data_IF_960974184984
#
_entry.id   IF_960974184984
#
_cell.length_a   1.000
_cell.length_b   1.000
_cell.length_c   1.000
_cell.angle_alpha   90.00
_cell.angle_beta   90.00
_cell.angle_gamma   90.00
#
_symmetry.space_group_name_H-M   'P 1'
#
loop_
_entity.id
_entity.type
_entity.pdbx_description
1 polymer ?
#
# COMPACT_ATOMS: atom_id res chain seq x y z
N UNK A 1 11.48 20.79 6.40
CA UNK A 1 12.02 20.66 7.69
C UNK A 1 11.90 19.92 8.48
N UNK A 2 12.57 18.50 8.20
CA UNK A 2 12.46 17.74 9.55
C UNK A 2 13.44 16.46 9.37
N UNK A 3 14.33 16.47 8.81
CA UNK A 3 15.57 16.15 8.30
C UNK A 3 16.76 15.89 8.98
N UNK A 4 16.98 17.12 9.85
CA UNK A 4 17.58 17.48 10.63
C UNK A 4 17.67 16.84 12.18
N UNK A 5 17.41 15.51 12.44
CA UNK A 5 16.88 14.88 13.92
C UNK A 5 17.91 13.63 13.65
N UNK A 6 18.56 13.37 12.83
CA UNK A 6 19.64 12.01 12.62
C UNK A 6 21.41 12.26 12.54
N UNK A 7 21.45 13.75 12.27
CA UNK A 7 22.46 13.62 11.24
C UNK A 7 23.40 12.92 10.30
N UNK A 8 22.53 12.34 9.42
CA UNK A 8 22.72 11.79 8.44
C UNK A 8 22.66 12.56 7.30
N UNK A 9 23.91 12.84 7.02
CA UNK A 9 24.27 13.33 5.33
C UNK A 9 23.17 12.94 4.34
N UNK A 10 23.45 11.51 3.99
CA UNK A 10 22.65 11.13 3.31
C UNK A 10 20.65 11.68 2.72
N UNK A 11 20.24 11.77 3.98
CA UNK A 11 18.73 12.21 3.58
C UNK A 11 18.85 13.89 4.08
N UNK A 12 19.51 14.40 4.52
CA UNK A 12 19.82 15.66 4.22
C UNK A 12 19.92 16.24 2.62
N UNK A 13 21.30 15.39 1.48
CA UNK A 13 21.16 15.31 0.59
C UNK A 13 20.13 15.01 -0.31
N UNK A 14 19.34 13.80 0.00
CA UNK A 14 18.45 13.40 -0.74
C UNK A 14 17.18 14.16 -0.07
N UNK A 15 16.83 14.67 0.84
CA UNK A 15 15.71 15.75 0.90
C UNK A 15 16.31 16.95 0.15
N UNK A 16 17.24 17.73 0.05
CA UNK A 16 17.43 18.42 -0.93
C UNK A 16 16.96 18.18 -2.51
N UNK A 17 17.87 17.61 -2.67
CA UNK A 17 17.09 16.81 -4.35
C UNK A 17 16.08 16.91 -4.53
N UNK A 18 14.80 16.56 -3.16
CA UNK A 18 13.46 16.37 -3.53
C UNK A 18 13.05 17.63 -3.70
N UNK A 19 13.54 18.60 -2.88
CA UNK A 19 12.82 19.77 -2.72
C UNK A 19 13.29 20.65 -4.14
N UNK A 20 14.45 20.22 -4.71
CA UNK A 20 15.49 20.68 -5.81
C UNK A 20 14.07 20.46 -7.37
N UNK A 21 13.97 19.21 -7.09
CA UNK A 21 13.02 18.51 -7.99
C UNK A 21 10.97 19.63 -7.68
N UNK A 22 10.78 18.95 -6.27
CA UNK A 22 9.57 19.95 -6.45
C UNK A 22 9.26 21.37 -6.18
N UNK A 23 10.35 22.11 -6.48
CA UNK A 23 10.33 23.53 -6.73
C UNK A 23 11.08 23.83 -8.21
N UNK A 24 10.66 22.72 -9.32
CA UNK A 24 10.95 22.59 -10.69
C UNK A 24 12.42 23.29 -11.11
N UNK A 25 13.24 23.42 -10.12
CA UNK A 25 14.63 23.94 -10.53
C UNK A 25 15.39 22.82 -10.80
N UNK A 26 14.93 21.59 -11.32
CA UNK A 26 16.07 21.01 -12.65
C UNK A 26 15.70 21.00 -13.62
N UNK A 27 16.58 20.71 -14.70
CA UNK A 27 16.80 20.73 -15.86
C UNK A 27 15.51 20.26 -16.95
N UNK A 28 14.52 20.95 -17.11
CA UNK A 28 13.74 19.78 -18.50
C UNK A 28 14.11 20.09 -19.92
N UNK A 29 14.28 18.66 -20.41
CA UNK A 29 14.94 18.88 -21.50
C UNK A 29 13.92 19.41 -22.29
N UNK A 30 14.03 20.11 -23.17
CA UNK A 30 13.00 20.78 -24.05
C UNK A 30 12.19 19.69 -25.19
N UNK A 31 13.08 18.98 -26.12
CA UNK A 31 12.62 17.92 -26.81
C UNK A 31 11.79 17.47 -26.04
N UNK A 32 11.41 16.49 -25.07
CA UNK A 32 11.05 15.53 -24.60
C UNK A 32 10.16 16.11 -23.34
N UNK A 33 10.37 17.27 -22.75
CA UNK A 33 9.04 17.45 -21.56
C UNK A 33 10.19 17.37 -20.53
N UNK A 34 11.24 16.53 -20.27
CA UNK A 34 11.55 15.32 -19.19
C UNK A 34 12.39 16.00 -18.40
N UNK A 35 12.80 16.04 -16.39
CA UNK A 35 13.70 15.82 -15.92
C UNK A 35 14.20 14.96 -15.99
N UNK A 36 15.69 15.17 -15.28
CA UNK A 36 16.97 13.97 -14.94
C UNK A 36 16.99 14.18 -13.81
N UNK A 37 16.97 12.27 -13.63
CA UNK A 37 17.55 12.66 -11.90
C UNK A 37 19.20 12.51 -11.98
N UNK A 38 19.54 13.24 -10.77
CA UNK A 38 20.89 12.95 -9.92
C UNK A 38 21.29 11.25 -10.40
N UNK A 39 22.77 10.81 -10.66
CA UNK A 39 22.56 9.38 -10.57
C UNK A 39 22.60 9.16 -9.19
N UNK A 40 22.53 9.44 -8.39
CA UNK A 40 22.63 9.18 -6.74
C UNK A 40 21.16 9.26 -6.52
N UNK A 41 20.42 9.69 -6.82
CA UNK A 41 18.71 9.64 -6.58
C UNK A 41 17.99 8.47 -5.93
N UNK A 42 18.17 7.39 -6.22
CA UNK A 42 17.39 6.50 -6.51
C UNK A 42 18.37 5.10 -7.43
N UNK A 43 18.00 4.12 -7.24
CA UNK A 43 17.98 2.86 -7.78
C UNK A 43 17.49 2.52 -8.82
N UNK A 44 17.15 2.49 -9.81
CA UNK A 44 16.41 2.31 -11.18
C UNK A 44 16.59 1.13 -11.47
N UNK A 45 15.29 0.46 -12.00
CA UNK A 45 14.77 -0.96 -12.23
C UNK A 45 13.80 -1.23 -12.90
N UNK A 46 14.21 -2.40 -13.77
CA UNK A 46 13.42 -2.52 -14.81
C UNK A 46 12.44 -3.23 -14.94
N UNK A 47 11.70 -3.61 -13.89
CA UNK A 47 10.82 -5.02 -13.51
C UNK A 47 10.74 -4.65 -12.38
N UNK A 48 9.21 -5.30 -12.12
CA UNK A 48 8.45 -5.38 -11.00
C UNK A 48 9.17 -6.46 -9.61
N UNK A 49 10.03 -7.38 -10.75
CA UNK A 49 10.42 -8.38 -9.91
C UNK A 49 11.49 -8.14 -9.45
N UNK A 50 12.44 -7.03 -10.21
CA UNK A 50 13.94 -6.27 -9.13
C UNK A 50 13.26 -5.49 -8.47
N UNK A 51 12.36 -4.75 -8.62
CA UNK A 51 11.76 -4.11 -7.64
C UNK A 51 11.10 -4.41 -6.31
N UNK A 52 10.94 -6.20 -6.32
CA UNK A 52 10.41 -6.68 -4.91
C UNK A 52 11.46 -7.40 -4.69
N UNK A 53 12.38 -7.98 -5.46
CA UNK A 53 13.75 -8.71 -4.29
C UNK A 53 14.32 -7.29 -3.87
N UNK A 54 14.58 -6.37 -3.99
CA UNK A 54 15.60 -5.09 -4.18
C UNK A 54 14.53 -4.43 -2.30
N UNK A 55 13.45 -4.29 -2.21
CA UNK A 55 12.72 -4.19 -1.04
C UNK A 55 12.50 -5.07 -0.54
N UNK A 56 12.14 -6.42 -0.71
CA UNK A 56 11.57 -7.67 0.21
C UNK A 56 13.03 -8.82 -0.55
N UNK A 57 14.29 -8.40 0.00
CA UNK A 57 15.09 -9.90 -0.41
C UNK A 57 15.08 -11.19 0.39
N UNK A 58 14.73 -12.38 -0.21
CA UNK A 58 15.18 -13.39 0.02
C UNK A 58 13.61 -13.32 1.07
N UNK A 59 12.20 -13.03 0.78
CA UNK A 59 11.11 -12.92 1.69
C UNK A 59 10.94 -14.44 1.71
N UNK A 60 11.30 -15.84 1.16
CA UNK A 60 11.35 -17.15 1.76
C UNK A 60 11.50 -17.43 2.43
N UNK A 61 12.90 -16.82 3.04
CA UNK A 61 13.15 -16.70 4.42
C UNK A 61 12.83 -15.79 5.76
N UNK A 62 12.35 -15.09 4.83
CA UNK A 62 12.29 -13.29 5.90
C UNK A 62 10.90 -12.92 5.94
N UNK A 63 9.91 -14.13 5.65
CA UNK A 63 8.50 -13.55 5.73
C UNK A 63 7.72 -13.92 7.28
N UNK A 64 8.60 -14.31 8.17
CA UNK A 64 8.67 -14.66 9.45
C UNK A 64 8.56 -13.60 10.57
N UNK A 65 10.13 -12.87 10.21
CA UNK A 65 10.28 -11.82 10.76
C UNK A 65 9.92 -10.74 10.27
N UNK A 66 9.03 -10.08 11.76
CA UNK A 66 7.98 -8.94 11.87
C UNK A 66 8.90 -7.69 11.58
N UNK A 67 10.04 -7.76 12.62
CA UNK A 67 11.07 -6.08 12.76
C UNK A 67 11.16 -6.06 10.90
N UNK A 68 11.69 -7.29 10.44
CA UNK A 68 11.89 -6.82 8.77
C UNK A 68 11.11 -6.98 7.90
N UNK A 69 9.95 -7.35 8.45
CA UNK A 69 8.70 -6.60 7.21
C UNK A 69 7.97 -5.35 7.87
N UNK A 70 8.24 -4.61 8.99
CA UNK A 70 7.39 -3.71 9.31
C UNK A 70 7.97 -2.51 8.66
N UNK A 71 9.69 -2.80 8.44
CA UNK A 71 9.74 -1.35 7.71
C UNK A 71 9.95 -1.53 6.28
N UNK A 72 9.50 -2.19 5.75
CA UNK A 72 9.33 -2.53 4.25
C UNK A 72 8.08 -2.01 3.56
N UNK A 73 7.91 -1.66 2.69
CA UNK A 73 6.53 -1.43 1.71
C UNK A 73 7.52 -0.79 -0.15
N UNK A 74 6.06 -1.79 -0.74
CA UNK A 74 6.09 -0.95 -2.10
C UNK A 74 5.11 0.21 -2.59
N UNK A 75 5.31 1.56 -2.43
CA UNK A 75 4.39 2.32 -3.21
C UNK A 75 4.32 2.38 -4.54
N UNK A 76 2.59 2.42 -4.71
CA UNK A 76 2.43 2.81 -6.27
C UNK A 76 1.07 3.80 -6.31
N UNK A 77 0.78 4.43 -7.59
CA UNK A 77 -0.23 5.36 -7.53
C UNK A 77 -1.32 4.80 -8.19
N UNK A 78 -1.56 3.52 -8.16
CA UNK A 78 -3.25 3.04 -8.78
C UNK A 78 -3.07 1.98 -8.10
N UNK A 79 -4.10 1.55 -7.40
CA UNK A 79 -4.96 0.46 -6.85
C UNK A 79 -4.13 -0.65 -7.23
N UNK A 80 -4.61 -0.60 -8.84
CA UNK A 80 -4.19 -1.95 -10.13
C UNK A 80 -2.93 -2.19 -9.52
N UNK A 81 -2.02 -1.46 -9.50
CA UNK A 81 -0.84 -1.34 -9.21
C UNK A 81 -0.34 -2.10 -8.04
N UNK A 82 -1.17 -1.60 -6.77
CA UNK A 82 -1.01 -2.58 -5.58
C UNK A 82 -1.51 -3.94 -5.32
N UNK A 83 -2.36 -3.80 -6.37
CA UNK A 83 -3.16 -5.43 -6.21
C UNK A 83 -2.05 -6.21 -6.64
N UNK A 84 -1.19 -5.95 -8.01
CA UNK A 84 -0.41 -7.10 -8.77
C UNK A 84 0.87 -7.49 -7.92
N UNK A 85 1.22 -6.20 -7.48
CA UNK A 85 2.61 -6.24 -6.55
C UNK A 85 1.88 -7.16 -5.16
N UNK A 86 0.99 -6.81 -4.55
CA UNK A 86 0.28 -7.75 -3.36
C UNK A 86 0.05 -9.18 -4.17
N UNK A 87 -0.22 -9.28 -5.04
CA UNK A 87 -0.36 -11.22 -5.58
C UNK A 87 0.95 -11.49 -5.78
N UNK A 88 2.03 -11.13 -6.76
CA UNK A 88 3.10 -11.34 -6.57
C UNK A 88 4.15 -12.17 -5.59
N UNK A 89 3.79 -10.85 -4.67
CA UNK A 89 4.91 -11.30 -3.08
C UNK A 89 4.32 -12.32 -2.42
N UNK A 90 2.73 -12.35 -2.46
CA UNK A 90 2.04 -13.11 -1.64
C UNK A 90 2.62 -14.84 -2.56
N UNK A 91 2.16 -14.82 -3.41
CA UNK A 91 2.88 -15.98 -4.21
C UNK A 91 4.02 -16.69 -3.92
N UNK A 92 5.02 -15.76 -3.57
CA UNK A 92 6.69 -16.15 -3.29
C UNK A 92 6.85 -16.47 -2.27
N UNK A 93 5.53 -16.35 -1.09
CA UNK A 93 5.49 -16.78 0.79
C UNK A 93 5.07 -18.42 0.76
N UNK A 94 6.04 -19.35 0.98
CA UNK A 94 5.50 -20.65 1.58
C UNK A 94 4.74 -20.87 2.63
N UNK A 95 3.60 -21.35 2.06
CA UNK A 95 2.42 -21.54 3.38
C UNK A 95 1.51 -22.03 2.32
N UNK A 96 0.01 -22.30 2.85
CA UNK A 96 -1.04 -22.27 2.54
C UNK A 96 -1.98 -21.54 2.19
N UNK A 97 -2.48 -21.43 1.40
CA UNK A 97 -3.29 -19.81 0.88
C UNK A 97 -4.83 -20.01 1.47
N UNK A 98 -5.08 -19.28 1.99
CA UNK A 98 -6.64 -19.47 2.70
C UNK A 98 -7.69 -18.26 1.96
N UNK A 99 -8.76 -18.92 1.32
CA UNK A 99 -9.29 -18.22 0.46
C UNK A 99 -10.72 -18.07 1.51
N UNK A 100 -11.03 -16.57 1.95
CA UNK A 100 -12.32 -15.94 2.89
C UNK A 100 -13.35 -14.96 2.00
N UNK A 101 -14.46 -16.02 1.04
CA UNK A 101 -15.08 -15.33 0.17
C UNK A 101 -16.32 -14.25 1.43
N UNK A 102 -16.59 -13.19 1.12
CA UNK A 102 -17.45 -12.55 1.47
C UNK A 102 -19.21 -12.75 2.00
N UNK A 103 -20.11 -12.18 2.53
CA UNK A 103 -21.29 -12.40 2.39
C UNK A 103 -21.60 -11.02 2.40
N UNK A 104 -22.22 -10.67 0.81
CA UNK A 104 -22.84 -9.48 0.38
C UNK A 104 -24.50 -9.57 0.07
N UNK A 105 -24.90 -8.60 0.80
CA UNK A 105 -26.23 -8.47 0.72
C UNK A 105 -26.81 -6.98 0.10
N UNK A 106 -27.41 -6.32 -0.24
CA UNK A 106 -28.33 -5.23 -0.60
C UNK A 106 -29.17 -5.36 0.91
N UNK A 107 -28.89 -3.62 1.22
CA UNK A 107 -29.75 -3.17 2.26
C UNK A 107 -31.01 -3.47 1.98
N UNK A 108 -31.75 -2.92 0.90
CA UNK A 108 -32.97 -3.07 0.89
C UNK A 108 -33.30 -4.12 -0.01
N UNK A 109 -34.49 -5.04 0.56
CA UNK A 109 -34.91 -6.21 -0.35
C UNK A 109 -35.88 -5.85 -1.37
N UNK A 110 -36.13 -5.15 -1.95
CA UNK A 110 -37.15 -4.17 -3.14
C UNK A 110 -36.02 -4.23 -4.24
N UNK A 111 -35.01 -3.70 -3.89
CA UNK A 111 -33.45 -3.85 -4.88
C UNK A 111 -33.30 -5.06 -5.31
N UNK A 112 -33.44 -6.37 -4.47
CA UNK A 112 -32.98 -7.76 -4.53
C UNK A 112 -32.46 -8.25 -6.01
N UNK A 113 -33.84 -8.10 -6.74
CA UNK A 113 -34.15 -8.32 -8.06
C UNK A 113 -33.33 -7.59 -9.07
N UNK A 114 -32.82 -6.23 -8.62
CA UNK A 114 -32.21 -5.40 -9.48
C UNK A 114 -30.75 -5.59 -9.72
N UNK A 115 -29.99 -5.69 -8.26
CA UNK A 115 -28.53 -6.20 -7.81
C UNK A 115 -28.55 -7.62 -7.81
N UNK A 116 -27.93 -8.65 -9.03
CA UNK A 116 -27.80 -9.86 -8.11
C UNK A 116 -26.39 -10.27 -7.50
N UNK A 117 -26.11 -10.97 -6.53
CA UNK A 117 -25.02 -11.13 -5.50
C UNK A 117 -23.85 -11.41 -6.39
N UNK A 118 -23.89 -12.12 -7.82
CA UNK A 118 -22.87 -11.78 -8.40
C UNK A 118 -22.23 -10.81 -8.71
N UNK A 119 -22.99 -9.97 -9.14
CA UNK A 119 -22.88 -8.73 -9.42
C UNK A 119 -21.98 -7.89 -8.41
N UNK A 120 -22.98 -8.02 -7.07
CA UNK A 120 -22.09 -7.25 -5.87
C UNK A 120 -20.93 -8.48 -5.26
N UNK A 121 -20.95 -9.35 -5.65
CA UNK A 121 -19.53 -10.28 -5.32
C UNK A 121 -18.25 -9.81 -6.38
N UNK A 122 -18.99 -9.11 -7.38
CA UNK A 122 -17.76 -8.50 -8.29
C UNK A 122 -17.52 -6.91 -8.25
N UNK A 123 -18.03 -6.58 -7.49
CA UNK A 123 -17.50 -4.99 -7.03
C UNK A 123 -16.05 -5.09 -6.27
N UNK A 124 -15.11 -4.36 -6.47
CA UNK A 124 -14.16 -4.16 -5.98
C UNK A 124 -14.02 -2.45 -4.95
N UNK A 125 -15.20 -2.05 -4.38
CA UNK A 125 -14.97 -1.18 -4.02
C UNK A 125 -14.08 -0.17 -2.92
N UNK A 126 -13.56 1.05 -3.36
CA UNK A 126 -12.45 1.66 -2.31
C UNK A 126 -12.71 1.58 -1.03
N UNK A 127 -12.01 1.25 -0.23
CA UNK A 127 -12.20 1.05 1.58
C UNK A 127 -13.11 -0.17 1.60
N UNK A 128 -13.87 -0.41 1.03
CA UNK A 128 -13.94 -2.32 1.16
C UNK A 128 -13.03 -3.27 1.09
N UNK A 129 -13.11 -5.14 1.53
CA UNK A 129 -12.35 -5.91 1.35
C UNK A 129 -12.63 -6.58 -0.23
N UNK A 130 -12.14 -7.02 -0.40
CA UNK A 130 -12.10 -7.98 -1.48
C UNK A 130 -13.14 -9.21 -1.19
N UNK A 131 -14.28 -9.66 -2.38
CA UNK A 131 -15.38 -10.15 -2.22
C UNK A 131 -14.00 -11.71 -1.94
N UNK A 132 -13.06 -11.80 -2.22
CA UNK A 132 -12.34 -13.28 -2.15
C UNK A 132 -11.18 -13.01 -1.60
N UNK A 133 -10.90 -12.39 -0.35
CA UNK A 133 -10.19 -12.55 0.67
C UNK A 133 -8.93 -13.43 0.35
N UNK A 134 -7.67 -13.57 -0.27
CA UNK A 134 -6.96 -14.60 0.03
C UNK A 134 -5.30 -14.55 0.85
N UNK A 135 -5.08 -15.15 1.87
CA UNK A 135 -3.69 -14.69 3.00
C UNK A 135 -3.08 -16.17 2.49
N UNK A 136 -1.89 -15.79 3.57
CA UNK A 136 -1.51 -17.23 4.16
C UNK A 136 -0.75 -16.38 5.61
N UNK A 137 -0.07 -17.90 6.14
CA UNK A 137 0.50 -17.47 7.63
C UNK A 137 1.84 -16.29 7.32
N UNK A 138 2.03 -15.19 7.67
CA UNK A 138 3.18 -13.99 7.10
C UNK A 138 2.64 -13.04 6.20
N UNK A 139 1.42 -12.81 5.64
CA UNK A 139 0.75 -12.08 5.03
C UNK A 139 0.37 -10.40 5.81
N UNK A 140 1.03 -9.58 5.26
CA UNK A 140 0.81 -8.37 5.85
C UNK A 140 0.41 -7.67 5.01
N UNK A 141 -1.32 -7.35 6.06
CA UNK A 141 -2.05 -6.89 5.56
C UNK A 141 -2.32 -5.13 6.39
N UNK A 142 -3.47 -4.50 5.82
CA UNK A 142 -3.64 -3.02 6.66
C UNK A 142 -4.84 -3.39 6.93
N UNK A 143 -5.31 -2.54 8.25
CA UNK A 143 -6.52 -1.96 8.23
C UNK A 143 -7.33 -1.20 7.89
N UNK A 144 -8.76 -1.77 7.37
CA UNK A 144 -9.58 -0.82 6.66
C UNK A 144 -10.73 0.15 7.18
N UNK A 145 -10.54 0.10 8.62
CA UNK A 145 -11.46 0.80 9.58
C UNK A 145 -11.30 0.49 10.74
N UNK A 146 -11.64 1.47 11.60
CA UNK A 146 -11.07 1.64 13.37
C UNK A 146 -12.41 0.66 13.81
N UNK A 147 -11.37 -0.23 14.76
CA UNK A 147 -11.80 -1.35 15.47
C UNK A 147 -12.08 -0.74 16.89
N UNK A 148 -10.98 -0.69 17.46
CA UNK A 148 -10.98 -0.27 18.79
C UNK A 148 -9.69 0.72 18.63
N UNK A 149 -10.00 1.93 18.96
CA UNK A 149 -9.22 3.05 18.98
C UNK A 149 -8.23 3.14 20.46
N UNK A 150 -7.41 3.56 20.30
CA UNK A 150 -6.35 4.06 19.18
C UNK A 150 -5.58 2.50 18.53
N UNK A 151 -5.89 1.90 19.09
CA UNK A 151 -5.07 0.59 18.96
C UNK A 151 -4.99 -0.14 17.42
N UNK A 152 -6.48 -0.06 17.15
CA UNK A 152 -6.33 -0.56 15.52
C UNK A 152 -7.48 0.14 15.13
N UNK A 153 -6.83 0.85 14.22
CA UNK A 153 -7.14 2.15 13.48
C UNK A 153 -7.14 2.08 12.22
N UNK A 154 -7.27 2.69 10.94
CA UNK A 154 -7.65 2.48 9.86
C UNK A 154 -5.99 2.58 9.14
N UNK A 155 -5.32 2.06 8.77
CA UNK A 155 -4.17 1.88 7.90
C UNK A 155 -2.76 1.34 9.48
N UNK A 156 -3.51 0.65 10.25
CA UNK A 156 -2.72 -0.01 11.12
C UNK A 156 -1.92 -1.48 10.12
N UNK A 157 -1.00 -1.68 9.92
CA UNK A 157 -0.33 -2.54 9.51
C UNK A 157 -0.31 -3.73 10.32
N UNK A 158 -0.06 -4.98 9.80
CA UNK A 158 -0.53 -5.95 10.66
C UNK A 158 0.28 -7.09 10.17
N UNK A 159 1.09 -8.26 10.37
CA UNK A 159 1.16 -9.30 10.30
C UNK A 159 0.16 -10.39 10.74
N UNK A 160 -0.24 -11.06 9.84
CA UNK A 160 -1.05 -12.73 9.91
C UNK A 160 0.15 -14.04 10.69
N UNK A 161 -0.51 -14.62 12.02
CA UNK A 161 0.33 -14.98 12.45
C UNK A 161 -0.91 -17.09 12.98
N UNK A 162 -1.88 -16.67 12.50
CA UNK A 162 -2.61 -17.80 12.58
C UNK A 162 -4.25 -17.54 11.35
N UNK A 163 -4.58 -18.26 10.75
CA UNK A 163 -5.91 -18.21 10.08
C UNK A 163 -7.02 -19.08 10.61
N UNK A 164 -8.20 -18.71 11.27
CA UNK A 164 -9.53 -19.25 11.51
C UNK A 164 -10.18 -18.93 10.81
N UNK A 165 -11.32 -20.00 10.63
CA UNK A 165 -12.86 -19.54 10.38
C UNK A 165 -13.31 -18.37 10.17
N UNK A 166 -13.23 -17.91 11.31
CA UNK A 166 -14.37 -16.57 11.98
C UNK A 166 -13.81 -15.45 12.16
N UNK A 167 -12.37 -15.76 12.83
CA UNK A 167 -11.09 -14.98 13.32
C UNK A 167 -9.71 -15.09 12.60
N UNK A 168 -9.12 -13.94 12.25
CA UNK A 168 -7.90 -13.91 11.98
C UNK A 168 -7.45 -13.10 13.29
N UNK A 169 -5.90 -14.25 13.69
CA UNK A 169 -4.73 -13.61 14.73
C UNK A 169 -3.54 -12.72 13.68
N UNK A 170 -3.57 -12.07 14.25
CA UNK A 170 -1.92 -10.93 13.31
C UNK A 170 -1.38 -10.13 15.16
N UNK A 171 -0.40 -9.98 14.40
CA UNK A 171 0.54 -9.04 15.60
C UNK A 171 0.94 -8.38 15.15
N UNK A 172 0.23 -6.82 15.68
CA UNK A 172 0.63 -4.89 15.08
C UNK A 172 2.40 -4.97 14.76
N UNK A 173 2.54 -4.42 13.77
CA UNK A 173 3.87 -4.33 13.13
C UNK A 173 4.67 -3.29 13.44
N UNK A 174 3.80 -2.11 13.68
CA UNK A 174 3.98 -0.30 13.60
C UNK A 174 3.74 0.61 14.87
N UNK A 175 4.30 0.88 15.48
CA UNK A 175 3.34 2.19 16.51
C UNK A 175 3.95 1.25 17.84
N UNK A 176 2.96 2.70 18.11
CA UNK A 176 3.03 2.72 20.23
C UNK A 176 2.36 1.08 20.70
N UNK A 177 1.85 0.37 19.64
CA UNK A 177 1.30 -0.96 20.10
C UNK A 177 2.26 -2.02 19.39
N UNK A 178 3.32 -1.86 18.77
CA UNK A 178 4.07 -3.20 17.89
C UNK A 178 4.17 -4.14 18.83
N UNK A 179 4.34 -5.18 18.32
CA UNK A 179 4.26 -6.42 18.89
C UNK A 179 3.48 -7.00 19.41
N UNK A 180 1.98 -6.10 20.17
CA UNK A 180 1.01 -6.89 20.32
C UNK A 180 0.14 -7.90 19.46
N UNK A 181 -0.68 -8.71 19.91
CA UNK A 181 -1.20 -9.96 19.32
C UNK A 181 -2.93 -9.83 19.18
N UNK A 182 -3.29 -9.56 18.40
CA UNK A 182 -5.03 -9.31 18.09
C UNK A 182 -5.51 -9.99 17.42
N UNK A 183 -6.96 -9.85 17.72
CA UNK A 183 -8.13 -11.18 16.66
C UNK A 183 -9.04 -10.14 15.94
N UNK A 184 -9.01 -10.51 14.79
CA UNK A 184 -9.50 -9.93 13.59
C UNK A 184 -10.91 -10.60 13.37
N UNK A 185 -12.21 -10.02 13.99
CA UNK A 185 -13.64 -10.49 13.30
C UNK A 185 -13.76 -10.35 12.07
N UNK A 186 -14.84 -11.06 11.12
CA UNK A 186 -15.87 -10.03 10.19
C UNK A 186 -16.43 -9.67 10.54
N UNK A 187 -16.44 -8.13 10.00
CA UNK A 187 -17.26 -6.61 10.19
C UNK A 187 -18.22 -6.54 9.35
N UNK A 188 -19.32 -6.23 9.36
CA UNK A 188 -20.24 -5.71 8.10
C UNK A 188 -19.87 -4.00 7.60
N UNK A 189 -19.66 -3.58 6.55
CA UNK A 189 -19.34 -2.44 5.72
C UNK A 189 -20.27 -2.16 4.83
N UNK A 190 -20.47 -1.44 4.54
CA UNK A 190 -21.83 -0.07 3.62
C UNK A 190 -20.83 0.67 3.35
N UNK A 191 -20.72 0.66 1.44
CA UNK A 191 -19.84 1.83 1.15
C UNK A 191 -20.78 2.84 0.97
N UNK A 192 -20.20 4.21 1.06
CA UNK A 192 -21.33 5.61 0.98
C UNK A 192 -21.15 5.93 -0.39
N UNK A 193 -19.95 5.81 -1.01
CA UNK A 193 -19.95 6.31 -3.08
C UNK A 193 -20.42 5.42 -3.74
N UNK A 194 -21.41 4.75 -3.63
CA UNK A 194 -22.14 3.53 -4.79
C UNK A 194 -23.78 4.46 -4.88
N UNK A 195 -24.24 3.86 -6.05
CA UNK A 195 -25.83 4.57 -6.30
C UNK A 195 -26.52 3.93 -5.74
N UNK A 196 -26.02 2.67 -5.30
CA UNK A 196 -27.29 1.39 -4.07
C UNK A 196 -26.53 1.56 -2.58
N UNK A 197 -27.44 1.01 -1.92
CA UNK A 197 -26.67 0.74 -0.64
C UNK A 197 -26.62 -0.87 -0.72
N UNK A 198 -25.35 -1.47 -0.57
CA UNK A 198 -24.99 -3.21 0.01
C UNK A 198 -24.02 -3.64 1.35
N UNK A 199 -24.09 -4.21 1.79
CA UNK A 199 -23.70 -4.49 2.75
C UNK A 199 -22.54 -5.78 2.71
N UNK A 200 -21.43 -6.08 2.68
CA UNK A 200 -20.02 -6.85 2.90
C UNK A 200 -19.93 -7.04 3.90
N UNK A 201 -20.23 -8.08 4.58
CA UNK A 201 -19.70 -9.02 5.64
C UNK A 201 -18.45 -9.72 5.52
N UNK A 202 -17.35 -9.19 5.89
CA UNK A 202 -15.75 -9.63 5.78
C UNK A 202 -14.99 -8.77 6.74
N UNK A 203 -13.37 -9.43 6.77
CA UNK A 203 -12.56 -8.78 7.36
C UNK A 203 -12.44 -7.68 7.26
N UNK A 204 -12.01 -6.88 7.88
CA UNK A 204 -12.16 -5.49 7.42
C UNK A 204 -10.18 -4.80 7.11
N UNK A 205 -9.76 -5.78 6.08
CA UNK A 205 -8.45 -5.72 5.72
C UNK A 205 -8.06 -6.21 4.96
N UNK A 206 -7.14 -5.29 4.18
CA UNK A 206 -6.43 -6.13 2.91
C UNK A 206 -4.80 -6.08 2.49
N UNK A 207 -4.40 -6.90 1.59
CA UNK A 207 -2.98 -7.24 1.64
C UNK A 207 -2.00 -5.78 1.42
N UNK A 208 -0.79 -5.63 2.39
CA UNK A 208 -0.52 -4.72 2.65
C UNK A 208 1.31 -4.72 2.44
N UNK A 209 2.18 -5.87 1.63
CA UNK A 209 3.66 -5.91 1.39
C UNK A 209 3.68 -4.20 0.47
N UNK A 210 2.61 -4.06 -0.87
CA UNK A 210 2.41 -2.66 -1.62
C UNK A 210 1.00 -1.81 -1.14
N UNK A 211 1.05 -0.49 -0.94
CA UNK A 211 0.14 0.07 -0.79
C UNK A 211 0.07 1.49 -1.79
N UNK A 212 -0.97 2.44 -2.13
CA UNK A 212 -0.78 3.30 -2.34
C UNK A 212 0.03 4.51 -1.73
N UNK A 213 0.51 5.65 -2.64
CA UNK A 213 1.21 6.80 -2.35
C UNK A 213 0.32 7.62 -1.34
N UNK A 214 -0.42 7.86 -1.24
CA UNK A 214 -1.89 8.31 -0.62
C UNK A 214 -1.71 7.66 0.56
N UNK A 215 -2.38 5.94 0.86
CA UNK A 215 -2.27 5.14 2.25
C UNK A 215 -1.06 5.09 2.96
N UNK A 216 0.26 5.76 2.57
CA UNK A 216 1.30 5.66 2.54
C UNK A 216 1.92 7.39 3.90
N UNK A 217 0.93 7.76 3.65
CA UNK A 217 0.88 9.45 4.59
C UNK A 217 0.86 8.84 5.83
N UNK A 218 2.12 9.67 6.49
CA UNK A 218 2.17 9.23 7.99
C UNK A 218 2.76 8.43 8.56
N UNK A 219 2.62 7.49 7.55
CA UNK A 219 3.75 5.94 7.84
C UNK A 219 5.74 6.35 8.11
N UNK A 220 6.08 5.71 9.00
CA UNK A 220 7.59 5.73 9.25
C UNK A 220 8.35 4.13 8.93
N UNK A 221 8.82 4.28 7.32
CA UNK A 221 9.67 3.50 6.66
C UNK A 221 10.75 2.86 6.70
N UNK A 222 11.98 2.24 6.77
CA UNK A 222 13.07 2.33 6.34
C UNK A 222 13.37 2.11 5.09
N UNK A 223 12.80 1.17 4.12
CA UNK A 223 13.06 0.59 2.87
C UNK A 223 11.55 0.71 2.15
N UNK A 224 11.64 1.47 0.87
CA UNK A 224 10.58 1.83 0.08
C UNK A 224 11.28 1.65 -1.25
N UNK A 225 10.42 0.64 -2.05
CA UNK A 225 10.13 0.61 -3.47
C UNK A 225 8.93 1.68 -4.05
N UNK A 226 9.07 2.21 -5.28
CA UNK A 226 8.56 3.07 -5.97
C UNK A 226 7.80 2.78 -7.31
N UNK A 227 6.78 1.82 -7.27
CA UNK A 227 6.51 1.22 -9.01
C UNK A 227 5.37 2.72 -9.39
N UNK A 228 5.81 3.21 -10.35
CA UNK A 228 5.34 4.51 -11.39
C UNK A 228 4.93 4.10 -12.60
N UNK A 229 4.97 2.58 -13.09
CA UNK A 229 4.83 1.93 -14.60
C UNK A 229 3.45 2.42 -15.35
N UNK A 230 2.53 2.98 -13.91
CA UNK A 230 1.50 3.63 -14.78
C UNK A 230 0.74 4.74 -13.80
N UNK A 231 2.31 5.49 -13.72
CA UNK A 231 2.00 7.05 -12.97
C UNK A 231 1.85 7.89 -14.08
N UNK A 232 1.77 7.93 -15.26
CA UNK A 232 2.33 9.04 -16.12
C UNK A 232 1.05 10.10 -16.08
N UNK A 233 -0.05 9.98 -15.59
CA UNK A 233 -0.59 11.08 -15.34
C UNK A 233 -0.87 11.91 -13.87
N UNK A 234 -0.16 11.42 -12.86
CA UNK A 234 -0.02 12.02 -11.54
C UNK A 234 1.24 12.48 -11.48
N UNK A 235 2.23 12.67 -12.63
CA UNK A 235 3.33 12.68 -12.56
C UNK A 235 3.73 14.17 -13.64
N UNK A 236 2.76 14.78 -13.91
CA UNK A 236 2.85 15.85 -14.82
C UNK A 236 3.73 17.02 -14.62
N UNK A 237 4.20 16.81 -13.12
CA UNK A 237 5.55 17.74 -12.94
C UNK A 237 6.54 16.99 -12.94
N UNK A 238 7.16 15.93 -12.48
CA UNK A 238 8.41 15.18 -11.89
C UNK A 238 8.71 14.78 -12.80
N UNK A 239 8.40 13.02 -13.40
CA UNK A 239 9.85 12.16 -13.88
C UNK A 239 8.76 11.82 -15.24
N UNK A 240 10.17 11.20 -16.18
CA UNK A 240 9.86 10.32 -16.95
C UNK A 240 11.23 9.89 -17.56
N UNK A 241 11.53 8.59 -17.31
CA UNK A 241 12.32 7.70 -17.51
C UNK A 241 11.89 6.84 -18.24
N UNK A 242 11.93 5.81 -19.26
CA UNK A 242 10.82 4.94 -20.00
C UNK A 242 10.77 3.64 -18.68
N UNK A 243 9.60 3.46 -18.35
CA UNK A 243 8.96 1.72 -17.93
C UNK A 243 9.90 1.65 -16.55
N UNK A 244 10.03 2.61 -16.01
CA UNK A 244 11.01 2.65 -14.85
C UNK A 244 10.41 2.75 -13.43
N UNK A 245 10.64 1.63 -12.91
CA UNK A 245 10.52 1.45 -11.49
C UNK A 245 11.55 1.79 -10.93
N UNK A 246 11.89 1.94 -9.34
CA UNK A 246 12.71 3.08 -8.44
C UNK A 246 12.51 2.18 -6.95
N UNK A 247 13.89 2.25 -6.39
CA UNK A 247 14.23 1.83 -5.13
C UNK A 247 14.52 3.01 -4.74
N UNK A 248 13.83 3.87 -3.62
CA UNK A 248 13.71 5.02 -2.64
C UNK A 248 14.33 3.91 -1.39
N UNK A 249 15.57 4.86 -1.12
CA UNK A 249 16.33 4.69 0.16
C UNK A 249 15.51 5.42 1.20
N UNK A 250 14.86 4.93 2.03
CA UNK A 250 14.47 6.31 2.77
C UNK A 250 14.53 6.51 4.14
N UNK A 251 14.72 8.05 4.11
CA UNK A 251 14.56 8.74 5.48
C UNK A 251 13.38 9.94 5.08
N UNK A 252 12.48 9.54 5.96
CA UNK A 252 10.87 10.01 6.05
C UNK A 252 10.19 10.20 4.92
N UNK A 253 9.08 9.38 4.93
CA UNK A 253 8.36 9.28 4.12
C UNK A 253 7.36 11.01 3.68
N UNK A 254 7.31 11.79 5.12
CA UNK A 254 6.82 13.21 5.21
C UNK A 254 6.92 13.90 3.82
N UNK A 255 7.50 13.83 3.09
CA UNK A 255 7.95 15.39 2.68
C UNK A 255 7.20 14.59 0.95
N UNK A 256 8.00 13.55 0.38
CA UNK A 256 7.51 12.99 -0.72
C UNK A 256 5.86 12.77 -1.16
N UNK A 257 5.12 12.41 0.09
CA UNK A 257 4.13 11.99 0.29
C UNK A 257 3.36 13.36 -0.08
N UNK A 258 3.48 14.36 0.17
CA UNK A 258 3.12 15.78 0.78
C UNK A 258 2.88 16.30 -1.17
N UNK A 259 4.22 16.35 -1.58
CA UNK A 259 4.47 16.81 -3.00
C UNK A 259 3.22 16.00 -4.27
N UNK A 260 3.05 14.48 -3.66
CA UNK A 260 2.51 13.69 -5.16
C UNK A 260 1.41 13.77 -4.34
N UNK A 261 0.54 13.89 -3.08
CA UNK A 261 -1.17 14.36 -3.07
C UNK A 261 -1.59 15.63 -3.12
N UNK A 262 -0.39 17.20 -3.33
CA UNK A 262 -0.83 18.47 -3.50
C UNK A 262 -1.27 18.28 -5.22
N UNK A 263 -0.83 17.56 -5.94
CA UNK A 263 -1.07 17.43 -7.56
C UNK A 263 -2.40 17.04 -7.61
N UNK A 264 -3.04 15.83 -7.05
CA UNK A 264 -4.65 15.29 -7.33
C UNK A 264 -5.39 16.10 -7.10
N UNK A 265 -6.13 15.82 -8.69
CA UNK A 265 -7.67 16.66 -8.91
C UNK A 265 -8.24 15.71 -8.20
N UNK A 266 -9.01 16.45 -7.02
CA UNK A 266 -10.77 15.68 -6.71
C UNK A 266 -11.27 15.00 -8.00
N UNK A 267 -11.35 13.71 -8.03
CA UNK A 267 -12.33 13.48 -8.87
C UNK A 267 -12.92 11.57 -7.49
#
# INVERSE_FOLDING_TARGET
MRVTLLNDTSAEDFSEQLLTIGNGQVPVDESSGLISFPNNFCNFVSSKDELINNVFPNIISNYKNNEWLSERVILAAKNKDVDDLNYIIQNKIIGTMHSFKSIDCVTNEDEATNYPIEFLNSLDVPGLPPHNLRLKVGSVVIMLRNINQPKLCNGTRLVVRKLMNNVIYATIMIGKFKGEEILIPRIPMIPTDMPFEFKRLQFPIRLAFAMTINKSQGQSLKVCGLNLEHSWSIIRGMFTGRKTICVVCVYKMSCITRYLSEEQPMY
#
